data_IF_979240192957
#
_entry.id   IF_979240192957
#
_cell.length_a   1.000
_cell.length_b   1.000
_cell.length_c   1.000
_cell.angle_alpha   90.00
_cell.angle_beta   90.00
_cell.angle_gamma   90.00
#
_symmetry.space_group_name_H-M   'P 1'
#
loop_
_entity.id
_entity.type
_entity.pdbx_description
1 polymer ?
#
# COMPACT_ATOMS: atom_id res chain seq x y z
N UNK A 1 -14.47 -51.94 -1.29
CA UNK A 1 -15.16 -50.69 -0.72
C UNK A 1 -14.96 -50.30 0.09
N UNK A 2 -14.60 -50.40 1.09
CA UNK A 2 -14.35 -49.39 2.10
C UNK A 2 -12.83 -48.59 1.92
N UNK A 3 -11.72 -49.45 1.47
CA UNK A 3 -10.15 -48.46 0.84
C UNK A 3 -10.78 -47.50 -0.02
N UNK A 4 -11.90 -47.65 -1.47
CA UNK A 4 -12.28 -46.85 -1.93
C UNK A 4 -12.53 -45.28 -1.51
N UNK A 5 -13.54 -45.82 -0.70
CA UNK A 5 -14.14 -44.65 0.54
C UNK A 5 -13.65 -43.88 1.64
N UNK A 6 -12.66 -44.20 1.72
CA UNK A 6 -11.45 -43.59 2.28
C UNK A 6 -10.77 -42.73 1.52
N UNK A 7 -10.49 -43.25 0.31
CA UNK A 7 -9.72 -42.60 -0.50
C UNK A 7 -10.29 -40.74 -1.14
N UNK A 8 -11.48 -41.61 -1.83
CA UNK A 8 -12.45 -40.81 -1.84
C UNK A 8 -12.46 -39.79 -1.07
N UNK A 9 -12.52 -39.70 0.43
CA UNK A 9 -12.73 -38.77 1.49
C UNK A 9 -11.27 -37.87 1.72
N UNK A 10 -10.27 -38.75 1.33
CA UNK A 10 -8.82 -37.61 1.48
C UNK A 10 -8.98 -36.94 0.23
N UNK A 11 -9.13 -37.42 -1.14
CA UNK A 11 -9.40 -36.44 -2.58
C UNK A 11 -10.42 -35.13 -1.74
N UNK A 12 -11.13 -35.67 -1.73
CA UNK A 12 -12.37 -34.74 -1.38
C UNK A 12 -12.14 -33.61 -0.35
N UNK A 13 -11.81 -33.97 1.10
CA UNK A 13 -10.89 -32.56 2.23
C UNK A 13 -9.62 -31.88 1.47
N UNK A 14 -9.23 -32.66 0.43
CA UNK A 14 -7.91 -32.03 0.07
C UNK A 14 -8.16 -30.78 -1.07
N UNK A 15 -9.35 -31.02 -1.70
CA UNK A 15 -9.98 -30.91 -2.76
C UNK A 15 -11.08 -29.20 -2.01
N UNK A 16 -11.06 -29.55 -1.14
CA UNK A 16 -12.04 -28.78 -0.33
C UNK A 16 -11.10 -27.09 0.32
N UNK A 17 -10.01 -27.65 0.93
CA UNK A 17 -9.13 -26.98 1.31
C UNK A 17 -8.41 -26.25 -0.26
N UNK A 18 -7.72 -26.92 -1.00
CA UNK A 18 -7.17 -26.76 -2.25
C UNK A 18 -8.41 -25.48 -2.87
N UNK A 19 -9.95 -25.87 -2.93
CA UNK A 19 -10.61 -24.64 -3.23
C UNK A 19 -10.91 -23.38 -2.21
N UNK A 20 -10.98 -23.44 -0.88
CA UNK A 20 -10.92 -22.31 -0.10
C UNK A 20 -9.77 -21.53 -0.89
N UNK A 21 -8.19 -22.15 -0.59
CA UNK A 21 -7.62 -21.67 -1.05
C UNK A 21 -7.69 -20.44 -1.95
N UNK A 22 -7.85 -21.11 -3.36
CA UNK A 22 -7.92 -20.28 -4.72
C UNK A 22 -9.49 -19.55 -4.39
N UNK A 23 -10.14 -19.71 -3.98
CA UNK A 23 -11.81 -18.89 -3.49
C UNK A 23 -10.80 -17.37 -2.58
N UNK A 24 -9.93 -17.46 -2.07
CA UNK A 24 -9.41 -16.75 -0.98
C UNK A 24 -8.29 -15.61 -2.38
N UNK A 25 -7.82 -16.29 -2.66
CA UNK A 25 -6.84 -15.76 -3.35
C UNK A 25 -7.56 -15.06 -4.65
N UNK A 26 -8.65 -15.44 -5.27
CA UNK A 26 -9.33 -15.01 -6.36
C UNK A 26 -10.22 -13.63 -5.85
N UNK A 27 -10.84 -13.76 -4.35
CA UNK A 27 -11.18 -12.44 -3.51
C UNK A 27 -10.23 -11.16 -3.67
N UNK A 28 -8.82 -11.64 -3.30
CA UNK A 28 -7.73 -10.67 -2.90
C UNK A 28 -7.44 -10.26 -4.50
N UNK A 29 -7.42 -10.58 -5.77
CA UNK A 29 -6.94 -10.71 -7.13
C UNK A 29 -8.29 -9.59 -7.19
N UNK A 30 -9.09 -10.14 -7.26
CA UNK A 30 -10.33 -9.04 -7.58
C UNK A 30 -10.54 -8.07 -7.02
N UNK A 31 -10.44 -7.98 -5.66
CA UNK A 31 -10.43 -6.72 -4.75
C UNK A 31 -9.26 -5.59 -5.15
N UNK A 32 -7.97 -6.30 -5.18
CA UNK A 32 -6.83 -5.52 -5.54
C UNK A 32 -7.22 -5.23 -7.35
N UNK A 33 -7.66 -5.44 -7.61
CA UNK A 33 -8.22 -4.88 -9.66
C UNK A 33 -8.48 -3.52 -9.53
N UNK A 34 -10.11 -4.07 -8.40
CA UNK A 34 -10.67 -2.89 -7.74
C UNK A 34 -10.11 -1.68 -7.25
N UNK A 35 -9.05 -1.43 -6.83
CA UNK A 35 -8.24 -0.47 -6.41
C UNK A 35 -6.85 -0.05 -7.70
N UNK A 36 -6.95 -0.77 -8.47
CA UNK A 36 -6.24 -0.63 -9.67
C UNK A 36 -7.05 -0.10 -10.59
N UNK A 37 -8.22 -0.19 -11.05
CA UNK A 37 -9.07 0.19 -11.60
C UNK A 37 -9.25 2.22 -11.22
N UNK A 38 -10.09 2.10 -10.21
CA UNK A 38 -9.70 3.29 -9.37
C UNK A 38 -8.75 4.15 -9.67
N UNK A 39 -7.11 3.58 -9.92
CA UNK A 39 -5.96 4.24 -10.01
C UNK A 39 -6.14 4.84 -11.00
N UNK A 40 -6.60 3.91 -12.20
CA UNK A 40 -6.57 4.08 -13.72
C UNK A 40 -7.89 5.32 -13.87
N UNK A 41 -8.88 5.17 -13.17
CA UNK A 41 -9.35 6.38 -13.31
C UNK A 41 -9.18 7.71 -12.93
N UNK A 42 -8.53 7.49 -11.45
CA UNK A 42 -7.84 8.75 -10.78
C UNK A 42 -6.31 8.88 -10.88
N UNK A 43 -5.40 8.58 -12.14
CA UNK A 43 -4.31 8.69 -12.22
C UNK A 43 -3.78 9.52 -11.23
N UNK A 44 -4.12 10.84 -11.17
CA UNK A 44 -3.57 12.13 -10.39
C UNK A 44 -2.98 11.77 -8.94
N UNK A 45 -4.27 11.21 -8.48
CA UNK A 45 -4.86 10.63 -6.89
C UNK A 45 -3.51 9.37 -6.58
N UNK A 46 -3.69 8.46 -7.82
CA UNK A 46 -2.78 7.09 -7.65
C UNK A 46 -1.36 7.40 -7.69
N UNK A 47 -0.58 9.04 -8.13
CA UNK A 47 0.26 9.22 -8.98
C UNK A 47 0.28 9.22 -7.23
N UNK A 48 0.10 10.59 -6.43
CA UNK A 48 0.45 10.83 -4.74
C UNK A 48 1.48 12.04 -4.74
N UNK A 49 1.32 12.86 -6.01
CA UNK A 49 2.16 13.84 -5.86
C UNK A 49 1.64 15.03 -5.19
N UNK A 50 1.82 15.56 -4.19
CA UNK A 50 1.70 16.17 -3.06
C UNK A 50 1.51 17.60 -3.63
N UNK A 51 2.05 18.30 -4.75
CA UNK A 51 1.49 19.58 -5.19
C UNK A 51 0.76 19.88 -5.93
N UNK A 52 0.28 18.13 -6.83
CA UNK A 52 -0.79 18.23 -7.95
C UNK A 52 -1.79 18.45 -7.05
N UNK A 53 -1.82 17.44 -5.83
CA UNK A 53 -3.13 17.60 -5.25
C UNK A 53 -3.49 18.26 -4.52
N UNK A 54 -2.14 19.52 -3.70
CA UNK A 54 -2.55 20.33 -3.13
C UNK A 54 -3.63 21.67 -4.18
N UNK A 55 -2.92 21.79 -5.07
CA UNK A 55 -3.04 22.62 -5.83
C UNK A 55 -4.33 23.00 -7.08
N UNK A 56 -5.05 21.75 -7.00
CA UNK A 56 -6.30 21.24 -7.10
C UNK A 56 -6.82 21.26 -6.35
N UNK A 57 -8.29 22.32 -5.87
CA UNK A 57 -9.60 22.03 -5.49
C UNK A 57 -9.87 20.52 -5.15
N UNK A 58 -10.61 20.34 -6.26
CA UNK A 58 -11.37 18.58 -6.73
C UNK A 58 -10.11 17.35 -6.56
N UNK A 59 -9.16 17.64 -6.63
CA UNK A 59 -8.31 16.35 -6.00
C UNK A 59 -7.87 16.64 -4.97
N UNK A 60 -7.76 17.74 -4.03
CA UNK A 60 -7.83 17.69 -2.99
C UNK A 60 -8.65 17.08 -2.09
N UNK A 61 -9.78 17.90 -2.17
CA UNK A 61 -10.86 17.12 -1.43
C UNK A 61 -11.27 15.48 -2.11
N UNK A 62 -10.86 15.32 -2.89
CA UNK A 62 -11.41 13.51 -3.28
C UNK A 62 -10.40 12.65 -2.59
N UNK A 63 -9.04 12.88 -2.96
CA UNK A 63 -7.97 12.60 -2.15
C UNK A 63 -8.08 11.78 -0.40
N UNK A 64 -8.30 12.27 0.47
CA UNK A 64 -8.84 11.47 1.56
C UNK A 64 -9.78 10.31 1.47
N UNK A 65 -10.98 10.46 0.69
CA UNK A 65 -11.87 9.33 0.25
C UNK A 65 -10.83 8.11 -0.70
N UNK A 66 -9.85 8.84 -1.66
CA UNK A 66 -9.28 7.57 -2.61
C UNK A 66 -8.75 7.12 -1.59
N UNK A 67 -7.83 8.05 -0.54
CA UNK A 67 -6.77 6.77 0.45
C UNK A 67 -7.78 6.22 1.82
N UNK A 68 -8.48 6.44 2.03
CA UNK A 68 -9.86 5.54 2.74
C UNK A 68 -10.39 3.68 1.65
N UNK A 69 -10.17 4.27 0.53
CA UNK A 69 -10.86 3.47 0.18
C UNK A 69 -9.73 2.05 -0.37
N UNK A 70 -8.78 3.01 -0.25
CA UNK A 70 -6.75 2.16 -0.53
C UNK A 70 -7.07 1.27 0.58
N UNK A 71 -6.77 1.66 1.74
CA UNK A 71 -6.26 1.50 3.32
C UNK A 71 -7.69 0.57 3.26
N UNK A 72 -8.50 0.59 3.15
CA UNK A 72 -9.99 -0.62 3.45
C UNK A 72 -9.77 -1.66 2.51
N UNK A 73 -9.71 -1.65 0.90
CA UNK A 73 -8.66 -2.43 0.18
C UNK A 73 -7.88 -3.85 0.69
N UNK A 74 -6.52 -2.59 1.27
CA UNK A 74 -5.24 -3.15 1.68
C UNK A 74 -5.78 -4.15 2.46
N UNK A 75 -6.63 -4.02 3.88
CA UNK A 75 -6.83 -4.35 4.84
C UNK A 75 -7.57 -5.73 4.45
N UNK A 76 -8.86 -5.56 3.39
CA UNK A 76 -8.93 -7.10 3.19
C UNK A 76 -8.64 -7.97 2.84
N UNK A 77 -7.07 -7.18 1.29
CA UNK A 77 -6.32 -8.43 0.81
C UNK A 77 -5.58 -8.87 1.94
N UNK A 78 -5.31 -8.58 3.05
CA UNK A 78 -4.05 -9.32 4.42
C UNK A 78 -5.46 -9.54 5.07
N UNK A 79 -6.61 -9.48 5.29
CA UNK A 79 -7.03 -10.46 6.19
C UNK A 79 -7.69 -11.81 5.26
N UNK A 80 -7.40 -11.22 4.07
CA UNK A 80 -8.07 -12.78 3.00
C UNK A 80 -7.39 -13.60 2.38
N UNK A 81 -5.69 -12.93 2.17
CA UNK A 81 -4.42 -13.58 1.82
C UNK A 81 -3.32 -13.98 2.54
N UNK A 82 -3.10 -13.43 3.95
CA UNK A 82 -1.80 -13.96 4.22
C UNK A 82 -1.60 -14.64 4.75
N UNK A 83 -0.70 -15.40 4.58
CA UNK A 83 0.76 -14.76 5.15
C UNK A 83 1.40 -15.00 3.39
N UNK A 84 0.59 -14.43 2.28
CA UNK A 84 1.51 -13.98 1.38
C UNK A 84 2.58 -12.62 1.21
N UNK A 85 3.57 -13.12 0.93
CA UNK A 85 4.57 -12.09 0.65
C UNK A 85 4.68 -10.71 -0.15
N UNK A 86 4.04 -11.32 -1.19
CA UNK A 86 4.13 -10.81 -2.18
C UNK A 86 2.58 -9.71 -2.26
N UNK A 87 1.85 -9.91 -1.96
CA UNK A 87 0.55 -8.90 -1.23
C UNK A 87 1.64 -7.66 0.05
N UNK A 88 2.47 -8.42 0.76
CA UNK A 88 3.33 -7.31 1.66
C UNK A 88 3.92 -6.19 0.55
N UNK A 89 4.92 -6.97 -0.22
CA UNK A 89 5.66 -6.37 -0.64
C UNK A 89 4.67 -4.81 -2.13
N UNK A 90 3.89 -5.78 -2.56
CA UNK A 90 2.34 -4.80 -3.60
C UNK A 90 2.31 -3.52 -2.93
N UNK A 91 1.44 -3.40 -1.54
CA UNK A 91 0.94 -2.88 -0.50
C UNK A 91 1.87 -2.28 -0.08
N UNK A 92 3.26 -2.34 0.65
CA UNK A 92 3.85 -1.51 0.74
C UNK A 92 4.88 0.11 -0.25
N UNK A 93 4.91 -0.80 -1.30
CA UNK A 93 4.71 -0.05 -2.52
C UNK A 93 4.21 1.48 -2.83
N UNK A 94 3.18 0.66 -2.61
CA UNK A 94 1.78 1.63 -3.06
C UNK A 94 1.86 2.98 -1.75
N UNK A 95 1.48 2.34 -0.67
CA UNK A 95 1.87 2.95 0.83
C UNK A 95 2.93 4.12 0.32
N UNK A 96 4.42 3.93 0.10
CA UNK A 96 5.36 4.75 0.10
C UNK A 96 5.11 5.87 -0.76
N UNK A 97 3.93 5.92 -1.88
CA UNK A 97 3.68 6.95 -2.84
C UNK A 97 2.89 7.91 -1.66
N UNK A 98 1.97 7.78 -0.78
CA UNK A 98 1.23 8.19 -0.02
C UNK A 98 1.83 8.62 1.06
N UNK A 99 3.17 8.29 1.84
CA UNK A 99 3.73 8.68 3.31
C UNK A 99 3.51 9.91 3.66
N UNK A 100 3.52 10.67 2.91
CA UNK A 100 3.63 12.41 2.89
C UNK A 100 2.20 12.31 3.90
N UNK A 101 1.06 11.63 3.37
CA UNK A 101 -0.52 11.86 3.39
C UNK A 101 -0.67 10.71 4.98
N UNK A 102 -0.16 10.20 4.58
CA UNK A 102 -0.26 8.84 5.86
C UNK A 102 0.62 9.28 6.82
N UNK A 103 1.09 10.23 7.21
CA UNK A 103 2.22 10.59 8.60
C UNK A 103 1.33 11.45 9.14
N UNK A 104 -0.22 12.72 8.39
CA UNK A 104 -0.25 13.44 9.13
C UNK A 104 -2.09 12.86 9.16
N UNK A 105 -2.50 11.66 8.81
CA UNK A 105 -3.50 11.00 8.85
C UNK A 105 -3.96 10.01 10.46
N UNK A 106 -4.94 10.86 10.82
CA UNK A 106 -5.79 10.80 11.86
C UNK A 106 -6.04 9.49 12.09
N UNK A 107 -6.54 8.58 11.13
CA UNK A 107 -6.91 7.04 11.03
C UNK A 107 -5.75 6.29 11.56
N UNK A 108 -4.60 6.71 10.90
CA UNK A 108 -3.25 6.18 11.35
C UNK A 108 -3.14 6.26 12.46
N UNK A 109 -2.86 8.20 13.18
CA UNK A 109 -2.53 8.25 14.52
C UNK A 109 -3.39 7.26 15.35
N UNK A 110 -4.47 7.28 14.94
CA UNK A 110 -5.83 6.55 15.95
C UNK A 110 -5.31 4.99 16.00
N UNK A 111 -4.65 4.13 15.16
CA UNK A 111 -4.47 2.56 15.07
C UNK A 111 -5.90 2.71 14.71
N UNK A 112 -6.53 2.55 13.76
CA UNK A 112 -8.22 2.05 13.20
C UNK A 112 -7.96 1.08 12.35
N UNK A 113 -6.82 0.33 11.93
CA UNK A 113 -6.46 -0.17 11.13
C UNK A 113 -5.84 -2.05 11.74
N UNK A 114 -6.38 -2.76 11.14
CA UNK A 114 -5.38 -4.14 11.71
C UNK A 114 -3.51 -3.95 11.72
N UNK A 115 -3.40 -4.74 12.90
CA UNK A 115 -1.87 -5.19 13.23
C UNK A 115 -1.05 -4.92 11.90
N UNK A 116 -1.27 -5.80 11.02
CA UNK A 116 -0.88 -6.22 9.66
C UNK A 116 -0.53 -5.24 8.99
N UNK A 117 -1.39 -4.21 9.42
CA UNK A 117 -1.60 -2.90 7.86
C UNK A 117 -0.83 -2.00 8.48
N UNK A 118 -1.31 -1.67 9.82
CA UNK A 118 -0.55 -0.46 10.81
C UNK A 118 0.82 -1.07 10.67
N UNK A 119 1.73 -2.05 10.82
CA UNK A 119 3.21 -2.69 10.35
C UNK A 119 3.24 -1.77 9.22
N UNK A 120 2.85 -2.16 8.19
CA UNK A 120 3.06 -1.60 7.02
C UNK A 120 3.25 -0.02 6.29
N UNK A 121 2.02 0.48 7.43
CA UNK A 121 2.21 1.95 7.58
C UNK A 121 2.81 3.02 7.98
N UNK A 122 3.08 1.76 8.86
CA UNK A 122 4.32 2.69 9.93
C UNK A 122 5.86 2.78 9.08
N UNK A 123 6.33 1.50 8.49
CA UNK A 123 7.19 1.31 7.58
C UNK A 123 7.01 2.36 6.59
N UNK A 124 5.86 2.31 5.56
CA UNK A 124 6.02 3.29 4.44
C UNK A 124 6.03 5.19 5.19
N UNK A 125 5.65 4.92 6.21
CA UNK A 125 5.94 6.30 6.30
C UNK A 125 7.79 6.62 6.72
N UNK A 126 8.00 5.65 7.80
CA UNK A 126 9.35 5.92 8.06
C UNK A 126 10.43 6.05 6.52
N UNK A 127 10.17 5.22 5.70
CA UNK A 127 10.84 5.11 4.62
C UNK A 127 10.95 6.49 3.60
N UNK A 128 9.34 6.53 3.65
CA UNK A 128 9.43 8.26 3.20
C UNK A 128 10.34 9.43 3.63
N UNK A 129 10.38 9.48 4.76
CA UNK A 129 11.20 10.35 6.00
C UNK A 129 12.84 10.10 5.22
N UNK A 130 12.86 9.09 5.16
CA UNK A 130 14.70 8.37 4.88
C UNK A 130 14.63 9.15 3.63
N UNK A 131 13.76 8.85 2.43
CA UNK A 131 14.19 9.42 1.22
C UNK A 131 14.04 11.39 1.90
N UNK A 132 13.29 11.90 2.28
CA UNK A 132 13.69 13.56 2.39
C UNK A 132 14.88 13.79 2.80
N UNK A 133 15.26 12.61 3.72
CA UNK A 133 16.85 13.25 4.49
C UNK A 133 17.87 13.25 3.50
N UNK A 134 18.01 12.34 2.56
CA UNK A 134 18.76 11.80 1.09
C UNK A 134 18.75 13.18 0.33
N UNK A 135 17.56 13.88 -0.19
CA UNK A 135 17.17 14.76 -1.00
C UNK A 135 17.99 16.21 0.04
N UNK A 136 17.58 16.54 1.32
CA UNK A 136 17.94 17.45 1.57
C UNK A 136 19.73 17.43 1.83
N UNK A 137 19.87 16.49 2.24
CA UNK A 137 21.81 16.12 2.60
C UNK A 137 22.74 16.24 1.33
N UNK A 138 22.11 16.03 0.03
CA UNK A 138 22.46 15.76 -1.10
C UNK A 138 22.30 17.79 -1.82
N UNK A 139 21.25 18.18 -1.77
CA UNK A 139 21.05 19.77 -2.15
C UNK A 139 21.90 20.53 -1.19
N UNK A 140 22.20 20.24 0.01
CA UNK A 140 22.76 21.42 1.10
C UNK A 140 24.55 20.99 0.43
N UNK A 141 25.07 19.90 0.00
CA UNK A 141 26.05 19.75 -0.30
C UNK A 141 26.52 20.56 -1.93
N UNK A 142 25.83 21.05 -2.54
CA UNK A 142 25.82 21.27 -4.00
C UNK A 142 25.62 22.43 -3.71
N UNK A 143 24.98 22.85 -2.39
CA UNK A 143 24.94 24.55 -2.73
C UNK A 143 26.52 25.06 -1.64
N UNK A 144 26.73 24.05 -1.21
CA UNK A 144 28.58 24.70 -0.51
C UNK A 144 28.77 24.46 -1.42
N UNK A 145 29.46 24.11 -2.52
CA UNK A 145 30.31 23.79 -3.33
C UNK A 145 30.18 24.83 -4.29
N UNK A 146 29.04 25.66 -4.86
CA UNK A 146 28.79 26.56 -5.34
C UNK A 146 28.95 27.87 -5.05
N UNK A 147 29.61 28.59 -4.16
CA UNK A 147 29.79 29.28 -3.26
C UNK A 147 30.86 30.31 -4.15
N UNK A 148 30.93 30.97 -4.67
CA UNK A 148 32.12 31.55 -5.77
C UNK A 148 32.84 32.31 -4.16
N UNK A 149 34.46 31.71 -3.85
CA UNK A 149 35.01 32.25 -3.20
C UNK A 149 35.54 33.88 -3.48
N UNK A 150 34.83 34.50 -2.77
CA UNK A 150 34.87 35.99 -2.45
C UNK A 150 36.52 36.49 -3.09
N UNK A 151 35.99 36.68 -4.32
CA UNK A 151 37.54 38.02 -4.40
C UNK A 151 38.28 38.82 -3.81
N UNK A 152 39.35 39.15 -3.12
CA UNK A 152 39.98 40.20 -2.47
C UNK A 152 39.54 41.34 -2.38
#
# INVERSE_FOLDING_TARGET
MAIVAILALIITLNQLRSGRQESRRATAYTTYQEYLKNCVENPKLAYGNKNDIILDSIANAKYPWFISQMLFTFEQILETAMPDNQWKTAIQAQLERHAWYLEKSNTVKRKEWSSSLMALLNEAIDSGKLKIYQEVGTFSILRSHNDPQGNN
#
